data_IF_209223865851
#
_entry.id   IF_209223865851
#
_cell.length_a   1.000
_cell.length_b   1.000
_cell.length_c   1.000
_cell.angle_alpha   90.00
_cell.angle_beta   90.00
_cell.angle_gamma   90.00
#
_symmetry.space_group_name_H-M   'P 1'
#
loop_
_entity.id
_entity.type
_entity.pdbx_description
1 polymer ?
#
# COMPACT_ATOMS: atom_id res chain seq x y z
N UNK A 1 45.82 10.98 -55.11
CA UNK A 1 45.61 12.60 -55.45
C UNK A 1 43.96 13.58 -54.89
N UNK A 2 44.15 14.73 -55.00
CA UNK A 2 42.98 15.63 -54.56
C UNK A 2 42.07 15.20 -53.63
N UNK A 3 42.12 15.83 -52.94
CA UNK A 3 42.49 17.72 -52.03
C UNK A 3 41.57 18.51 -53.06
N UNK A 4 40.74 19.15 -51.72
CA UNK A 4 40.70 20.58 -51.99
C UNK A 4 39.69 21.26 -51.04
N UNK A 5 40.50 22.31 -50.77
CA UNK A 5 39.76 23.17 -49.36
C UNK A 5 39.52 24.43 -49.98
N UNK A 6 38.61 24.85 -48.90
CA UNK A 6 39.04 26.72 -48.34
C UNK A 6 37.35 26.85 -47.73
N UNK A 7 36.97 27.37 -47.00
CA UNK A 7 38.05 28.77 -45.64
C UNK A 7 37.08 29.98 -46.36
N UNK A 8 36.08 30.34 -45.00
CA UNK A 8 36.31 32.02 -45.13
C UNK A 8 35.21 31.73 -43.85
N UNK A 9 35.24 32.32 -42.54
CA UNK A 9 35.95 33.29 -41.80
C UNK A 9 35.41 34.99 -42.14
N UNK A 10 35.32 36.08 -41.54
CA UNK A 10 35.53 36.25 -39.79
C UNK A 10 34.86 37.01 -38.99
N UNK A 11 34.75 37.53 -37.77
CA UNK A 11 35.24 39.05 -36.82
C UNK A 11 33.38 39.40 -36.52
N UNK A 12 33.28 39.15 -34.97
CA UNK A 12 32.90 39.87 -34.05
C UNK A 12 31.81 40.21 -33.75
N UNK A 13 32.08 41.03 -32.61
CA UNK A 13 30.82 42.01 -31.36
C UNK A 13 29.83 41.15 -30.29
N UNK A 14 29.82 41.53 -28.77
CA UNK A 14 30.28 42.23 -28.21
C UNK A 14 29.73 43.58 -27.66
N UNK A 15 29.11 43.47 -26.36
CA UNK A 15 28.97 44.18 -25.45
C UNK A 15 27.50 43.36 -24.65
N UNK A 16 27.51 43.26 -23.42
CA UNK A 16 27.53 43.85 -22.24
C UNK A 16 26.17 44.81 -22.49
N UNK A 17 25.45 45.24 -21.53
CA UNK A 17 25.48 44.96 -19.50
C UNK A 17 24.15 45.25 -19.02
N UNK A 18 23.95 43.91 -17.81
CA UNK A 18 23.25 44.14 -17.30
C UNK A 18 21.44 44.37 -17.16
N UNK A 19 21.27 43.95 -16.11
CA UNK A 19 20.27 44.87 -15.08
C UNK A 19 19.60 43.71 -13.90
N UNK A 20 19.67 43.81 -12.46
CA UNK A 20 19.30 43.13 -11.57
C UNK A 20 18.09 43.66 -10.45
N UNK A 21 17.17 43.04 -10.17
CA UNK A 21 16.41 43.45 -9.21
C UNK A 21 15.50 42.28 -8.65
N UNK A 22 16.64 41.99 -7.23
CA UNK A 22 16.36 41.15 -6.27
C UNK A 22 15.02 41.91 -5.01
N UNK A 23 13.95 41.28 -5.00
CA UNK A 23 12.87 41.63 -4.51
C UNK A 23 13.24 40.69 -2.82
N UNK A 24 13.91 41.63 -2.18
CA UNK A 24 13.67 40.79 -0.70
C UNK A 24 12.78 41.15 0.13
N UNK A 25 11.76 40.72 0.25
CA UNK A 25 10.90 40.67 0.87
C UNK A 25 10.82 40.46 2.72
N UNK A 26 11.60 41.40 3.56
CA UNK A 26 11.77 41.60 4.80
C UNK A 26 10.34 41.43 5.78
N UNK A 27 9.62 40.78 6.59
CA UNK A 27 8.76 40.92 7.55
C UNK A 27 8.95 40.71 8.68
N UNK A 28 9.20 42.21 9.02
CA UNK A 28 9.55 42.04 11.34
C UNK A 28 8.43 41.17 12.05
N UNK A 29 9.28 40.37 12.71
CA UNK A 29 8.31 39.43 13.73
C UNK A 29 8.13 40.79 14.83
N UNK A 30 7.03 41.47 15.31
CA UNK A 30 6.37 42.15 16.24
C UNK A 30 5.87 40.62 17.24
N UNK A 31 6.65 41.20 18.91
CA UNK A 31 6.21 40.24 19.92
C UNK A 31 5.47 41.26 20.78
N UNK A 32 4.59 41.45 20.91
CA UNK A 32 3.78 42.24 22.20
C UNK A 32 3.01 41.58 23.10
N UNK A 33 3.98 41.80 24.44
CA UNK A 33 3.23 41.18 25.76
C UNK A 33 2.98 42.45 26.55
N UNK A 34 1.44 42.54 27.19
CA UNK A 34 1.26 43.61 28.02
C UNK A 34 0.11 42.72 28.65
N UNK A 35 0.43 42.80 30.32
CA UNK A 35 -0.93 42.46 31.19
C UNK A 35 -0.31 43.44 32.16
N UNK A 36 -1.52 44.20 32.64
CA UNK A 36 -1.64 45.21 33.70
C UNK A 36 -2.44 44.47 34.88
N UNK A 37 -2.18 44.76 36.31
CA UNK A 37 -2.46 43.85 37.19
C UNK A 37 -3.54 44.69 38.11
N UNK A 38 -4.89 43.87 38.74
CA UNK A 38 -5.10 44.76 40.02
C UNK A 38 -6.31 45.49 40.23
N UNK A 39 -6.49 45.50 41.20
CA UNK A 39 -7.36 46.82 42.73
C UNK A 39 -9.30 47.32 41.98
N UNK A 40 -10.05 46.53 42.97
CA UNK A 40 -9.78 46.08 44.61
C UNK A 40 -10.79 46.31 44.98
N UNK A 41 -11.54 45.67 46.10
CA UNK A 41 -12.48 45.40 46.91
C UNK A 41 -13.92 45.42 47.20
N UNK A 42 -15.07 45.07 47.86
CA UNK A 42 -14.23 44.55 49.34
C UNK A 42 -15.69 44.63 50.03
N UNK A 43 -16.13 43.35 50.95
CA UNK A 43 -16.92 43.07 52.35
C UNK A 43 -18.40 43.80 52.12
N UNK A 44 -19.33 43.29 52.67
CA UNK A 44 -19.43 42.63 54.17
C UNK A 44 -21.49 42.35 54.43
N UNK A 45 -21.87 41.65 55.11
CA UNK A 45 -21.65 40.47 55.71
C UNK A 45 -22.79 39.28 55.61
N UNK A 46 -23.44 38.44 56.94
CA UNK A 46 -23.20 38.12 57.94
C UNK A 46 -24.01 36.16 57.70
N UNK A 47 -24.56 36.00 59.15
CA UNK A 47 -24.64 34.39 59.61
C UNK A 47 -25.98 34.81 60.00
N UNK A 48 -26.86 33.80 60.59
CA UNK A 48 -26.54 31.97 60.98
C UNK A 48 -27.69 31.79 60.62
N UNK A 49 -28.18 30.28 60.39
CA UNK A 49 -27.27 28.75 61.35
C UNK A 49 -27.71 27.86 60.28
N UNK A 50 -27.63 26.85 61.06
CA UNK A 50 -27.39 26.11 62.14
C UNK A 50 -26.46 24.44 61.95
N UNK A 51 -26.84 23.78 63.21
CA UNK A 51 -25.82 22.41 63.24
C UNK A 51 -26.28 22.07 64.13
N UNK A 52 -25.91 20.64 65.11
CA UNK A 52 -25.10 19.49 64.74
C UNK A 52 -25.45 18.59 64.13
N UNK A 53 -24.99 16.99 64.17
CA UNK A 53 -23.90 16.39 64.86
C UNK A 53 -23.51 15.69 63.38
N UNK A 54 -22.90 14.88 63.46
CA UNK A 54 -20.86 14.38 64.30
C UNK A 54 -20.74 13.17 64.39
N UNK A 55 -19.33 13.08 63.83
CA UNK A 55 -18.54 11.62 64.54
C UNK A 55 -17.49 11.80 63.41
N UNK A 56 -16.44 10.89 63.99
CA UNK A 56 -14.89 10.92 64.24
C UNK A 56 -13.97 9.99 63.78
N UNK A 57 -13.01 10.07 63.15
CA UNK A 57 -12.13 9.29 62.44
C UNK A 57 -12.27 7.87 61.89
N UNK A 58 -11.57 7.35 61.11
CA UNK A 58 -10.02 6.92 61.07
C UNK A 58 -9.36 7.63 59.41
N UNK A 59 -8.30 7.46 59.32
CA UNK A 59 -7.54 7.55 58.05
C UNK A 59 -7.20 6.33 57.69
N UNK A 60 -7.11 6.03 56.54
CA UNK A 60 -6.46 4.81 55.84
C UNK A 60 -5.70 5.41 54.67
N UNK A 61 -4.10 6.10 54.76
CA UNK A 61 -3.85 6.52 53.29
C UNK A 61 -3.51 5.35 52.72
N UNK A 62 -4.56 4.56 51.71
CA UNK A 62 -3.91 3.91 50.75
C UNK A 62 -3.20 4.42 49.21
N UNK A 63 -1.92 3.67 49.54
CA UNK A 63 -1.11 4.03 48.16
C UNK A 63 -1.37 3.81 46.95
N UNK A 64 -2.10 4.86 46.21
CA UNK A 64 -1.89 4.31 44.60
C UNK A 64 -1.13 4.55 44.20
N UNK A 65 -0.45 2.80 44.11
CA UNK A 65 0.51 2.23 43.31
C UNK A 65 0.41 2.38 42.09
N UNK A 66 1.66 3.63 41.42
CA UNK A 66 1.15 3.77 39.82
C UNK A 66 1.26 2.68 38.88
N UNK A 67 0.73 1.70 38.75
CA UNK A 67 0.61 0.41 37.79
C UNK A 67 0.39 1.29 36.36
N UNK A 68 1.54 1.33 35.91
CA UNK A 68 1.78 1.28 34.65
C UNK A 68 0.69 1.99 33.36
N UNK A 69 0.99 3.15 33.14
CA UNK A 69 0.44 3.73 31.59
C UNK A 69 0.82 2.85 30.63
N UNK A 70 -0.05 1.44 30.34
CA UNK A 70 -0.25 0.61 29.04
C UNK A 70 -0.41 1.79 28.12
N UNK A 71 1.06 2.64 27.35
CA UNK A 71 1.03 3.23 25.91
C UNK A 71 0.37 1.82 24.93
N UNK A 72 -0.89 1.49 24.95
CA UNK A 72 -0.97 1.24 23.91
C UNK A 72 -0.33 2.03 21.91
N UNK A 73 0.57 1.57 21.97
CA UNK A 73 1.40 2.05 20.81
C UNK A 73 -0.32 2.82 19.60
N UNK A 74 -0.97 3.74 19.51
CA UNK A 74 -1.64 4.10 18.88
C UNK A 74 -1.09 4.80 17.37
N UNK A 75 -1.64 3.36 16.73
CA UNK A 75 -1.33 3.59 15.42
C UNK A 75 -0.96 4.52 14.65
N UNK A 76 -0.13 5.34 14.25
CA UNK A 76 -0.48 6.63 13.49
C UNK A 76 -1.33 6.39 12.14
N UNK A 77 -1.95 7.66 11.81
CA UNK A 77 -2.84 7.81 11.14
C UNK A 77 -1.99 7.45 10.04
N UNK A 78 -3.13 7.22 8.50
CA UNK A 78 -2.08 7.89 7.29
C UNK A 78 -1.37 9.19 7.12
N UNK A 79 -2.44 10.12 7.18
CA UNK A 79 -1.93 11.80 6.93
C UNK A 79 -0.77 12.03 8.20
N UNK A 80 -0.98 11.72 9.84
CA UNK A 80 0.44 11.40 10.17
C UNK A 80 1.67 10.94 10.31
N UNK A 81 1.42 9.79 9.43
CA UNK A 81 2.73 8.76 8.84
C UNK A 81 3.59 9.54 8.09
N UNK A 82 2.63 10.35 7.06
CA UNK A 82 3.25 10.50 5.39
C UNK A 82 3.33 12.23 5.63
N UNK A 83 3.06 12.77 6.63
CA UNK A 83 3.16 14.44 6.62
C UNK A 83 4.16 14.99 6.22
N UNK A 84 5.23 14.50 5.86
CA UNK A 84 6.53 14.78 5.54
C UNK A 84 6.52 14.40 3.99
N UNK A 85 5.31 13.90 3.54
CA UNK A 85 5.94 12.91 1.96
C UNK A 85 4.94 14.62 0.84
N UNK A 86 5.11 14.85 -0.38
CA UNK A 86 4.40 15.66 -1.34
C UNK A 86 3.13 15.09 -1.52
N UNK A 87 1.93 16.40 -1.83
CA UNK A 87 0.96 15.99 -1.62
C UNK A 87 0.68 17.25 -2.81
N UNK A 88 -0.42 16.81 -4.04
CA UNK A 88 -1.35 18.03 -4.62
C UNK A 88 -2.18 19.09 -3.73
N UNK A 89 -2.42 19.99 -4.08
CA UNK A 89 -3.74 20.67 -3.10
C UNK A 89 -4.79 20.35 -3.47
N UNK A 90 -4.94 19.90 -4.87
CA UNK A 90 -6.17 19.47 -5.70
C UNK A 90 -6.55 18.22 -4.80
N UNK A 91 -7.90 18.59 -4.11
CA UNK A 91 -8.43 17.55 -3.82
C UNK A 91 -9.87 17.15 -4.99
N UNK A 92 -10.05 16.38 -5.42
CA UNK A 92 -11.00 15.92 -6.54
C UNK A 92 -12.20 14.74 -6.03
N UNK A 93 -13.26 15.03 -6.38
CA UNK A 93 -14.34 13.76 -6.01
C UNK A 93 -14.06 12.91 -7.27
N UNK A 94 -14.69 11.81 -7.13
CA UNK A 94 -13.99 10.50 -8.07
C UNK A 94 -15.36 9.62 -7.52
N UNK A 95 -16.23 8.61 -9.05
CA UNK A 95 -16.97 7.90 -8.55
C UNK A 95 -16.20 6.01 -8.69
N UNK A 96 -16.70 5.13 -8.00
CA UNK A 96 -16.39 3.65 -8.05
C UNK A 96 -17.09 3.58 -9.23
N UNK A 97 -16.82 3.18 -10.56
CA UNK A 97 -17.28 2.49 -12.00
C UNK A 97 -17.28 1.03 -12.15
N UNK A 98 -16.47 0.16 -11.54
CA UNK A 98 -15.70 -0.82 -11.38
C UNK A 98 -15.25 -1.42 -10.17
N UNK A 99 -16.30 -2.68 -9.59
CA UNK A 99 -15.22 -3.49 -8.40
C UNK A 99 -15.09 -5.07 -9.29
N UNK A 100 -13.67 -5.85 -8.83
CA UNK A 100 -13.44 -7.27 -9.14
C UNK A 100 -12.51 -7.55 -7.88
N UNK A 101 -12.19 -8.70 -7.88
CA UNK A 101 -11.52 -9.20 -6.39
C UNK A 101 -10.65 -10.16 -7.66
N UNK A 102 -8.96 -8.95 -7.39
CA UNK A 102 -8.29 -9.64 -7.64
C UNK A 102 -7.28 -10.77 -6.85
N UNK A 103 -7.81 -11.17 -5.82
CA UNK A 103 -7.60 -12.31 -5.29
C UNK A 103 -8.63 -12.37 -4.04
N UNK A 104 -8.74 -13.56 -3.54
CA UNK A 104 -9.56 -13.71 -2.51
C UNK A 104 -9.26 -12.92 -1.14
N UNK A 105 -8.32 -11.86 -1.32
CA UNK A 105 -8.36 -11.19 -0.19
C UNK A 105 -7.68 -9.69 -0.53
N UNK A 106 -8.21 -9.34 -1.69
CA UNK A 106 -7.83 -8.39 -2.59
C UNK A 106 -8.93 -8.00 -3.86
N UNK A 107 -9.43 -6.60 -3.43
CA UNK A 107 -10.09 -6.20 -4.24
C UNK A 107 -9.93 -5.20 -4.72
N UNK A 108 -9.70 -5.05 -6.13
CA UNK A 108 -9.83 -3.98 -7.33
C UNK A 108 -10.87 -3.38 -7.65
N UNK A 109 -10.59 -1.69 -7.48
CA UNK A 109 -11.78 -0.61 -7.79
C UNK A 109 -11.22 0.31 -9.50
N UNK A 110 -11.91 0.25 -10.35
CA UNK A 110 -11.69 1.75 -11.37
C UNK A 110 -12.55 2.56 -11.11
N UNK A 111 -12.22 3.37 -10.79
CA UNK A 111 -12.80 5.29 -10.41
C UNK A 111 -12.67 5.91 -11.75
N UNK A 112 -13.83 6.56 -11.40
CA UNK A 112 -13.91 7.59 -12.73
C UNK A 112 -13.43 9.01 -12.14
N UNK A 113 -13.11 9.79 -12.69
CA UNK A 113 -12.20 11.15 -12.55
C UNK A 113 -13.13 12.33 -13.50
N UNK A 114 -13.98 13.10 -13.49
CA UNK A 114 -13.86 13.83 -14.08
C UNK A 114 -13.50 15.71 -14.08
N UNK A 115 -12.17 15.81 -12.51
CA UNK A 115 -11.24 16.64 -12.57
C UNK A 115 -10.31 16.16 -13.75
N UNK A 116 -9.73 17.19 -15.06
CA UNK A 116 -8.95 16.98 -15.95
C UNK A 116 -7.26 17.22 -15.09
N UNK A 117 -7.68 18.21 -14.64
CA UNK A 117 -5.84 18.93 -13.71
C UNK A 117 -5.74 17.73 -12.74
N UNK A 118 -6.25 17.10 -12.55
CA UNK A 118 -6.19 15.88 -11.41
C UNK A 118 -5.15 14.90 -12.51
N UNK A 119 -3.60 14.95 -12.24
CA UNK A 119 -2.63 14.09 -12.14
C UNK A 119 -1.70 13.56 -11.33
N UNK A 120 -1.06 12.39 -11.73
CA UNK A 120 -0.22 11.41 -11.24
C UNK A 120 0.87 11.12 -11.64
N UNK A 121 2.14 10.69 -10.69
CA UNK A 121 3.22 10.13 -11.52
C UNK A 121 3.09 8.40 -11.49
N UNK A 122 3.67 8.05 -12.27
CA UNK A 122 3.65 6.32 -11.81
C UNK A 122 4.10 5.71 -10.64
N UNK A 123 3.36 4.94 -9.82
CA UNK A 123 4.12 4.95 -8.31
C UNK A 123 3.52 5.59 -6.93
N UNK A 124 2.59 6.87 -7.32
CA UNK A 124 2.15 7.58 -6.44
C UNK A 124 1.20 6.94 -5.89
N UNK A 125 0.52 7.27 -4.65
CA UNK A 125 -0.78 7.21 -3.93
C UNK A 125 -1.96 7.97 -3.96
N UNK A 126 -2.87 7.60 -3.38
CA UNK A 126 -3.98 8.52 -3.27
C UNK A 126 -4.40 8.36 -1.84
N UNK A 127 -4.49 9.76 -1.09
CA UNK A 127 -5.47 9.85 0.22
C UNK A 127 -6.68 9.67 -0.35
N UNK A 128 -7.17 8.22 0.05
CA UNK A 128 -8.75 8.30 -0.28
C UNK A 128 -9.68 8.59 1.10
N UNK A 129 -10.83 9.46 0.68
CA UNK A 129 -11.55 10.01 1.95
C UNK A 129 -13.14 9.48 1.23
N UNK A 130 -13.32 8.54 2.22
CA UNK A 130 -15.19 8.36 2.22
C UNK A 130 -15.94 9.09 3.31
N UNK A 131 -16.83 9.36 2.42
CA UNK A 131 -18.06 10.31 3.37
C UNK A 131 -18.57 9.53 4.66
N UNK A 132 -18.48 10.20 5.87
CA UNK A 132 -18.84 9.79 6.75
C UNK A 132 -17.80 8.37 7.84
N UNK A 133 -16.55 8.28 7.09
CA UNK A 133 -15.44 7.90 7.68
C UNK A 133 -14.03 8.74 8.07
N UNK A 134 -14.20 8.77 9.61
CA UNK A 134 -13.22 9.70 10.10
C UNK A 134 -11.51 9.25 9.93
N UNK A 135 -11.78 8.28 9.09
CA UNK A 135 -10.34 7.68 8.70
C UNK A 135 -9.99 7.97 7.54
N UNK A 136 -8.68 8.65 6.83
CA UNK A 136 -8.23 8.51 5.42
C UNK A 136 -7.74 7.40 5.07
N UNK A 137 -8.12 6.50 3.76
CA UNK A 137 -7.29 5.30 3.47
C UNK A 137 -5.84 5.84 2.78
N UNK A 138 -4.83 5.40 2.69
CA UNK A 138 -3.69 5.66 2.19
C UNK A 138 -3.30 4.15 1.04
N UNK A 139 -3.65 4.58 -0.24
CA UNK A 139 -3.87 3.34 -0.88
C UNK A 139 -2.64 3.64 -2.71
N UNK A 140 -1.58 3.16 -2.61
CA UNK A 140 -0.91 3.00 -3.71
C UNK A 140 -1.93 2.76 -5.31
N UNK A 141 -1.56 3.59 -6.41
CA UNK A 141 -2.35 3.43 -7.34
C UNK A 141 -1.87 2.64 -8.27
N UNK A 142 -2.21 1.54 -9.12
CA UNK A 142 -1.84 0.11 -9.65
C UNK A 142 -2.33 0.60 -11.53
N UNK A 143 -3.04 1.41 -11.81
CA UNK A 143 -2.73 1.88 -13.25
C UNK A 143 -1.89 2.84 -13.55
N UNK A 144 -1.38 3.20 -14.97
CA UNK A 144 -0.49 3.97 -15.32
C UNK A 144 -1.29 5.53 -15.78
N UNK A 145 -0.33 7.11 -15.70
CA UNK A 145 -0.86 8.04 -15.68
C UNK A 145 -2.00 8.18 -17.47
N UNK A 146 -1.41 7.38 -18.28
CA UNK A 146 -1.79 7.31 -19.19
C UNK A 146 -3.59 6.98 -19.47
N UNK A 147 -3.80 5.89 -18.69
CA UNK A 147 -5.36 5.31 -18.03
C UNK A 147 -6.03 6.19 -17.67
N UNK A 148 -5.91 7.32 -17.00
CA UNK A 148 -5.89 8.80 -16.28
C UNK A 148 -6.67 9.57 -17.78
N UNK A 149 -5.21 10.02 -18.05
CA UNK A 149 -5.23 10.83 -19.56
C UNK A 149 -6.21 10.33 -20.40
N UNK A 150 -6.70 8.94 -20.73
CA UNK A 150 -7.39 8.52 -22.02
C UNK A 150 -8.76 7.76 -21.40
N UNK A 151 -9.43 7.94 -20.03
CA UNK A 151 -10.28 7.11 -20.01
C UNK A 151 -11.36 7.98 -18.57
N UNK A 152 -10.32 8.74 -18.21
CA UNK A 152 -10.56 9.45 -16.71
C UNK A 152 -10.38 8.37 -15.88
N UNK A 153 -9.86 7.15 -15.64
CA UNK A 153 -9.63 5.97 -14.81
C UNK A 153 -8.47 6.24 -14.01
N UNK A 154 -9.22 6.00 -12.81
CA UNK A 154 -7.61 5.73 -11.48
C UNK A 154 -7.92 4.14 -10.84
N UNK A 155 -7.27 3.48 -11.01
CA UNK A 155 -7.08 1.80 -10.10
C UNK A 155 -6.74 1.97 -9.44
N UNK A 156 -7.27 1.31 -7.88
CA UNK A 156 -6.66 0.66 -6.86
C UNK A 156 -6.81 -0.80 -6.69
N UNK A 157 -5.78 -1.63 -5.98
CA UNK A 157 -5.89 -2.84 -5.17
C UNK A 157 -5.82 -2.90 -4.01
N UNK A 158 -6.44 -2.90 -3.14
CA UNK A 158 -6.64 -3.34 -1.36
C UNK A 158 -6.95 -3.99 -0.57
N UNK A 159 -6.35 -4.61 0.16
CA UNK A 159 -6.54 -5.75 0.72
C UNK A 159 -7.04 -5.55 1.76
N UNK A 160 -8.00 -6.98 2.13
CA UNK A 160 -8.72 -6.85 3.04
C UNK A 160 -8.49 -6.30 4.93
N UNK A 161 -8.64 -5.30 5.31
CA UNK A 161 -8.30 -5.37 6.72
C UNK A 161 -9.07 -5.00 8.03
N UNK A 162 -8.91 -4.83 8.48
CA UNK A 162 -9.77 -4.28 9.76
C UNK A 162 -9.86 -2.79 9.95
N UNK A 163 -8.85 -2.22 8.92
CA UNK A 163 -8.48 -0.64 8.85
C UNK A 163 -9.81 0.06 8.47
N UNK A 164 -10.42 1.14 8.50
CA UNK A 164 -11.56 1.24 8.26
C UNK A 164 -12.33 1.81 6.75
N UNK A 165 -11.08 2.42 6.28
CA UNK A 165 -11.15 2.43 4.77
C UNK A 165 -11.08 1.38 3.75
N UNK A 166 -9.99 0.47 4.56
CA UNK A 166 -9.94 -0.76 3.51
C UNK A 166 -10.89 -2.25 3.75
N UNK A 167 -11.75 -1.78 5.13
CA UNK A 167 -12.73 -2.36 5.66
C UNK A 167 -13.60 -2.07 4.59
N UNK A 168 -14.15 -1.04 4.90
CA UNK A 168 -15.23 -0.43 3.85
C UNK A 168 -15.38 -0.90 2.40
N UNK A 169 -14.00 -0.55 2.09
CA UNK A 169 -14.23 -0.93 0.23
C UNK A 169 -14.54 -2.73 0.27
N UNK A 170 -14.14 -3.64 1.25
CA UNK A 170 -14.54 -5.08 1.12
C UNK A 170 -15.97 -4.89 1.50
N UNK A 171 -16.22 -4.45 2.73
CA UNK A 171 -18.08 -4.50 3.41
C UNK A 171 -18.98 -3.55 2.48
N UNK A 172 -18.57 -2.40 2.55
CA UNK A 172 -19.72 -1.39 1.99
C UNK A 172 -19.61 -0.88 0.52
N UNK A 173 -18.49 -0.62 -0.28
CA UNK A 173 -18.13 -0.28 -1.26
C UNK A 173 -19.12 -0.78 -2.39
N UNK A 174 -20.00 0.04 -3.37
CA UNK A 174 -20.57 -0.31 -4.37
C UNK A 174 -20.34 0.21 -5.62
N UNK A 175 -21.18 0.16 -6.26
CA UNK A 175 -20.81 0.58 -7.52
C UNK A 175 -21.52 2.26 -7.51
N UNK A 176 -21.17 3.02 -7.92
CA UNK A 176 -21.72 4.55 -7.90
C UNK A 176 -21.12 4.95 -6.60
N UNK A 177 -20.60 4.11 -5.67
CA UNK A 177 -20.12 5.04 -4.52
C UNK A 177 -19.40 6.32 -4.77
N UNK A 178 -19.42 7.37 -4.00
CA UNK A 178 -18.95 8.68 -4.33
C UNK A 178 -17.80 8.68 -3.40
N UNK A 179 -16.37 9.30 -3.59
CA UNK A 179 -15.43 9.31 -2.75
C UNK A 179 -14.28 10.35 -3.09
N UNK A 180 -13.74 10.93 -2.59
CA UNK A 180 -12.79 11.97 -2.56
C UNK A 180 -11.26 11.35 -2.68
N UNK A 181 -10.31 12.23 -3.75
CA UNK A 181 -8.85 11.92 -3.73
C UNK A 181 -7.98 12.56 -3.64
N UNK A 182 -6.81 12.94 -3.22
CA UNK A 182 -5.40 13.35 -3.35
C UNK A 182 -4.53 12.96 -3.31
N UNK A 183 -3.78 13.25 -4.51
CA UNK A 183 -2.32 12.33 -4.82
C UNK A 183 -1.30 12.87 -3.53
N UNK A 184 -0.46 11.66 -3.51
CA UNK A 184 0.74 12.37 -2.40
C UNK A 184 1.81 10.84 -2.33
N UNK A 185 2.58 11.20 -1.95
CA UNK A 185 4.06 10.13 -2.36
C UNK A 185 4.98 11.05 -3.08
N UNK A 186 6.36 10.31 -2.91
CA UNK A 186 7.29 11.17 -3.14
C UNK A 186 8.64 9.68 -4.55
N UNK A 187 7.28 8.28 -4.37
CA UNK A 187 8.09 7.29 -4.79
C UNK A 187 7.20 7.07 -6.15
N UNK A 188 8.36 7.28 -7.24
CA UNK A 188 7.52 7.83 -8.65
C UNK A 188 8.82 7.27 -9.82
N UNK A 189 8.52 6.99 -11.19
CA UNK A 189 9.07 6.78 -12.18
C UNK A 189 8.53 7.45 -13.45
N UNK A 190 9.49 8.78 -13.46
CA UNK A 190 8.76 10.05 -14.46
C UNK A 190 10.12 10.22 -15.71
N UNK A 191 10.43 9.89 -16.65
CA UNK A 191 11.69 9.63 -17.01
C UNK A 191 11.22 10.96 -18.35
N UNK A 192 12.11 12.38 -18.59
CA UNK A 192 12.00 13.31 -19.26
C UNK A 192 12.05 13.30 -20.52
N UNK A 193 11.44 13.99 -21.49
CA UNK A 193 11.78 14.03 -22.80
C UNK A 193 13.59 13.94 -22.72
N UNK A 194 14.74 13.43 -23.76
CA UNK A 194 15.89 13.42 -23.48
C UNK A 194 16.61 12.84 -22.23
N UNK A 195 16.01 12.34 -21.67
CA UNK A 195 16.94 11.85 -20.33
C UNK A 195 17.66 10.08 -20.77
N UNK A 196 18.97 10.20 -20.28
CA UNK A 196 19.50 8.60 -20.67
C UNK A 196 18.73 7.40 -20.71
N UNK A 197 18.81 6.44 -21.29
CA UNK A 197 17.70 5.15 -20.65
C UNK A 197 18.52 4.63 -19.80
N UNK A 198 17.53 4.58 -18.34
CA UNK A 198 17.54 3.90 -17.26
C UNK A 198 16.91 2.34 -17.25
N UNK A 199 17.78 1.40 -17.08
CA UNK A 199 17.27 0.18 -16.54
C UNK A 199 16.57 0.10 -15.00
N UNK A 200 15.79 -0.51 -14.73
CA UNK A 200 14.56 -0.54 -13.65
C UNK A 200 14.60 -2.21 -13.31
N UNK A 201 15.02 -2.14 -11.94
CA UNK A 201 14.79 -3.55 -11.19
C UNK A 201 13.88 -3.29 -10.22
N UNK A 202 12.11 -3.48 -10.48
CA UNK A 202 11.19 -3.38 -9.88
C UNK A 202 11.10 -4.50 -9.12
N UNK A 203 10.85 -4.54 -7.12
CA UNK A 203 11.28 -5.42 -6.18
C UNK A 203 10.02 -5.73 -5.18
N UNK A 204 8.77 -6.10 -5.90
CA UNK A 204 6.78 -6.19 -5.07
C UNK A 204 7.32 -7.23 -4.33
N UNK A 205 6.38 -6.97 -3.10
CA UNK A 205 5.91 -7.86 -2.40
C UNK A 205 4.48 -8.28 -2.03
N UNK A 206 3.56 -8.81 -2.04
CA UNK A 206 2.43 -9.12 -1.73
C UNK A 206 1.59 -7.79 -2.43
N UNK A 207 0.75 -6.90 -2.10
CA UNK A 207 0.11 -5.50 -2.63
C UNK A 207 1.03 -4.82 -2.94
N UNK A 208 2.27 -4.73 -2.89
CA UNK A 208 3.67 -4.20 -3.30
C UNK A 208 4.09 -3.81 -4.12
N UNK A 209 3.12 -4.96 -5.28
CA UNK A 209 3.02 -4.97 -6.30
C UNK A 209 2.36 -3.24 -7.01
N UNK A 210 1.28 -2.81 -6.46
CA UNK A 210 0.52 -1.96 -7.00
C UNK A 210 1.78 -0.81 -7.52
N UNK A 211 2.46 -0.07 -6.89
CA UNK A 211 2.63 0.75 -7.41
C UNK A 211 4.22 0.44 -8.59
N UNK A 212 4.55 -0.91 -8.10
CA UNK A 212 5.57 -0.77 -9.04
C UNK A 212 4.65 -1.76 -10.36
N UNK A 213 3.55 -1.86 -10.39
CA UNK A 213 2.79 -2.26 -11.59
C UNK A 213 2.39 -0.69 -12.72
N UNK A 214 1.89 0.38 -11.49
CA UNK A 214 1.93 1.61 -12.17
C UNK A 214 2.99 1.89 -13.44
N UNK A 215 3.94 1.79 -12.64
CA UNK A 215 5.38 1.68 -13.33
C UNK A 215 5.57 0.84 -14.46
N UNK A 216 5.07 -0.31 -14.50
CA UNK A 216 5.14 -0.97 -15.11
C UNK A 216 4.51 -0.66 -16.86
N UNK A 217 3.36 -0.41 -16.12
CA UNK A 217 2.18 0.06 -17.29
C UNK A 217 2.62 1.62 -17.89
N UNK A 218 3.35 2.45 -17.01
CA UNK A 218 3.42 3.41 -17.76
C UNK A 218 4.97 3.47 -18.68
N UNK A 219 5.21 2.53 -18.27
CA UNK A 219 6.66 2.01 -19.16
C UNK A 219 6.15 1.60 -20.34
N UNK A 220 4.80 0.59 -20.44
CA UNK A 220 4.37 0.04 -21.62
C UNK A 220 3.51 0.93 -22.62
N UNK A 221 3.20 2.16 -21.81
CA UNK A 221 2.46 2.93 -22.11
C UNK A 221 3.78 4.00 -23.64
N UNK A 222 4.58 4.15 -22.67
CA UNK A 222 5.93 4.68 -23.26
C UNK A 222 6.48 3.98 -24.23
N UNK A 223 6.85 3.15 -24.38
CA UNK A 223 6.99 2.35 -25.31
C UNK A 223 6.35 1.94 -26.33
N UNK A 224 4.83 1.83 -26.57
CA UNK A 224 3.65 2.10 -27.53
C UNK A 224 3.54 3.51 -27.77
N UNK A 225 3.77 4.26 -27.63
CA UNK A 225 4.31 5.71 -28.11
C UNK A 225 5.29 5.82 -29.22
N UNK A 226 6.63 5.25 -29.15
CA UNK A 226 7.99 4.89 -29.56
C UNK A 226 7.73 4.49 -30.78
N UNK A 227 6.69 3.72 -30.93
CA UNK A 227 6.27 2.52 -32.59
C UNK A 227 5.53 3.77 -33.20
N UNK A 228 5.16 4.46 -32.17
CA UNK A 228 3.96 5.24 -33.54
C UNK A 228 4.27 6.86 -34.07
N UNK A 229 4.97 7.37 -33.18
CA UNK A 229 5.29 8.51 -33.30
C UNK A 229 6.94 9.02 -32.59
N UNK A 230 7.55 9.87 -33.83
CA UNK A 230 9.40 10.65 -33.41
C UNK A 230 9.43 10.52 -32.25
N UNK A 231 10.43 9.74 -32.07
CA UNK A 231 10.96 9.46 -30.88
C UNK A 231 10.99 10.55 -29.90
N UNK A 232 10.76 10.78 -28.42
CA UNK A 232 11.47 11.59 -27.48
C UNK A 232 12.14 11.15 -25.90
N UNK A 233 11.73 9.75 -25.79
CA UNK A 233 12.18 9.37 -24.56
C UNK A 233 13.08 7.92 -24.52
N UNK A 234 13.86 7.79 -24.38
CA UNK A 234 15.11 7.08 -24.45
C UNK A 234 15.05 5.63 -23.01
N UNK A 235 14.23 4.44 -23.20
CA UNK A 235 14.04 3.32 -22.30
C UNK A 235 15.27 2.57 -21.99
N UNK A 236 15.61 2.01 -21.28
CA UNK A 236 16.13 0.99 -20.68
C UNK A 236 15.23 -0.53 -20.39
N UNK A 237 15.65 -1.48 -20.10
CA UNK A 237 14.70 -2.75 -19.52
C UNK A 237 14.00 -2.33 -18.33
N UNK A 238 12.78 -3.00 -18.14
CA UNK A 238 12.21 -3.30 -16.74
C UNK A 238 12.28 -5.28 -16.25
N UNK A 239 13.31 -5.16 -15.50
CA UNK A 239 12.89 -6.37 -14.55
C UNK A 239 12.16 -6.50 -13.49
N UNK A 240 11.29 -7.05 -13.35
CA UNK A 240 10.39 -7.33 -11.97
C UNK A 240 10.23 -8.42 -11.30
N UNK A 241 10.61 -8.56 -10.19
CA UNK A 241 10.89 -9.21 -8.93
C UNK A 241 10.04 -9.48 -8.27
N UNK A 242 8.77 -10.59 -8.01
CA UNK A 242 7.59 -10.33 -7.54
C UNK A 242 7.44 -11.15 -6.34
N UNK A 243 7.51 -11.31 -5.52
CA UNK A 243 7.07 -12.05 -4.12
C UNK A 243 5.53 -12.07 -3.51
N UNK A 244 5.21 -13.18 -3.52
CA UNK A 244 4.26 -13.75 -2.42
C UNK A 244 4.00 -14.79 -1.96
N UNK A 245 3.18 -15.12 -1.54
CA UNK A 245 2.99 -16.52 -0.31
C UNK A 245 3.03 -17.50 -0.92
N UNK A 246 1.91 -17.87 -2.14
CA UNK A 246 1.56 -18.37 -3.37
C UNK A 246 0.75 -18.15 -4.66
N UNK A 247 0.68 -18.94 -5.49
CA UNK A 247 -0.02 -18.84 -6.59
C UNK A 247 -1.20 -17.68 -7.07
N UNK A 248 -2.16 -17.95 -5.89
CA UNK A 248 -3.57 -17.61 -5.62
C UNK A 248 -3.06 -15.89 -5.39
N UNK A 249 -1.95 -15.73 -4.29
CA UNK A 249 -2.06 -14.23 -3.11
C UNK A 249 -0.68 -13.34 -4.84
N UNK A 250 -0.56 -13.65 -6.02
CA UNK A 250 0.10 -12.51 -7.28
C UNK A 250 -1.12 -12.40 -7.76
N UNK A 251 -0.85 -10.82 -7.51
CA UNK A 251 -1.82 -10.21 -8.25
C UNK A 251 -1.47 -9.74 -9.67
N UNK A 252 -2.11 -9.39 -10.91
CA UNK A 252 -1.97 -8.77 -11.83
C UNK A 252 -1.48 -10.07 -13.02
N UNK A 253 -1.24 -10.75 -12.74
CA UNK A 253 -0.72 -12.46 -13.11
C UNK A 253 -0.93 -11.84 -14.96
N UNK A 254 -2.03 -11.89 -15.05
CA UNK A 254 -2.37 -12.12 -16.61
C UNK A 254 -2.00 -10.67 -17.29
N UNK A 255 -1.87 -9.82 -16.54
CA UNK A 255 -1.70 -8.58 -17.10
C UNK A 255 -0.24 -8.25 -17.65
N UNK A 256 0.67 -8.97 -16.25
CA UNK A 256 2.13 -9.10 -16.57
C UNK A 256 2.65 -10.10 -17.52
N UNK A 257 2.16 -11.09 -17.73
CA UNK A 257 2.42 -12.03 -18.70
C UNK A 257 1.93 -11.28 -20.30
N UNK A 258 0.59 -10.79 -19.98
CA UNK A 258 0.53 -9.70 -21.51
C UNK A 258 1.60 -8.78 -21.81
N UNK A 259 2.22 -8.16 -20.94
CA UNK A 259 3.21 -7.27 -20.98
C UNK A 259 4.50 -7.61 -21.50
N UNK A 260 4.78 -9.01 -21.10
CA UNK A 260 6.21 -9.26 -21.51
C UNK A 260 5.86 -10.28 -22.83
N UNK A 261 4.64 -10.63 -23.09
CA UNK A 261 4.41 -10.94 -24.31
C UNK A 261 4.21 -9.74 -25.48
N UNK A 262 3.86 -8.78 -24.65
CA UNK A 262 4.24 -7.32 -26.10
C UNK A 262 4.97 -6.73 -26.27
N UNK A 263 6.09 -6.86 -25.15
CA UNK A 263 7.36 -6.15 -24.80
C UNK A 263 8.54 -7.04 -24.48
N UNK A 264 9.04 -8.32 -25.74
CA UNK A 264 9.85 -9.38 -25.12
C UNK A 264 10.91 -8.67 -25.11
N UNK A 265 11.98 -8.89 -23.87
CA UNK A 265 13.78 -8.19 -23.89
C UNK A 265 13.31 -6.46 -22.87
N UNK A 266 12.57 -6.05 -23.42
CA UNK A 266 12.03 -4.60 -22.88
C UNK A 266 11.37 -4.61 -21.57
N UNK A 267 10.46 -6.33 -21.06
CA UNK A 267 9.48 -5.88 -19.90
C UNK A 267 9.96 -7.55 -19.83
N UNK A 268 10.50 -7.91 -18.75
CA UNK A 268 10.81 -9.18 -17.92
C UNK A 268 10.11 -9.57 -16.29
N UNK A 269 9.71 -10.29 -16.09
CA UNK A 269 8.97 -10.68 -14.92
C UNK A 269 9.94 -12.40 -14.45
N UNK A 270 9.98 -12.14 -12.68
CA UNK A 270 10.14 -13.60 -12.29
C UNK A 270 9.22 -13.39 -10.77
N UNK A 271 8.28 -14.37 -10.34
CA UNK A 271 7.13 -14.27 -9.48
C UNK A 271 8.40 -15.47 -8.56
N UNK A 272 8.41 -15.18 -7.11
CA UNK A 272 8.81 -15.50 -6.26
C UNK A 272 7.95 -16.10 -4.60
N UNK A 273 7.22 -17.11 -5.01
CA UNK A 273 6.46 -18.15 -4.25
C UNK A 273 6.85 -18.64 -3.00
N UNK A 274 6.51 -18.25 -1.62
CA UNK A 274 7.22 -18.37 -0.61
C UNK A 274 6.61 -19.57 0.41
N UNK A 275 5.48 -19.88 -0.24
CA UNK A 275 4.71 -20.80 0.87
C UNK A 275 3.80 -21.37 -0.42
N UNK A 276 4.02 -22.11 -1.21
CA UNK A 276 3.67 -22.96 -2.46
C UNK A 276 3.01 -24.38 -1.78
N UNK A 277 2.13 -24.70 -2.55
CA UNK A 277 1.43 -25.94 -1.62
C UNK A 277 0.42 -26.89 -2.66
N UNK A 278 -0.14 -26.15 -3.57
CA UNK A 278 -0.97 -26.66 -4.55
C UNK A 278 -0.26 -26.68 -5.76
N UNK A 279 -0.11 -27.72 -7.05
CA UNK A 279 0.46 -27.33 -8.40
C UNK A 279 0.55 -26.05 -9.04
N UNK A 280 1.71 -25.83 -9.41
CA UNK A 280 1.65 -24.62 -10.39
C UNK A 280 1.25 -24.70 -11.50
N UNK A 281 0.61 -23.93 -12.51
CA UNK A 281 -0.30 -24.06 -13.74
C UNK A 281 0.81 -23.89 -14.92
N UNK A 282 0.69 -24.77 -15.72
CA UNK A 282 2.31 -24.68 -16.78
C UNK A 282 2.54 -23.51 -17.96
N UNK A 283 1.51 -22.37 -17.54
CA UNK A 283 1.61 -21.21 -18.08
C UNK A 283 2.54 -20.09 -17.49
N UNK A 284 2.40 -20.89 -15.93
CA UNK A 284 3.20 -19.49 -15.04
C UNK A 284 4.33 -20.27 -14.57
N UNK A 285 4.77 -21.65 -14.75
CA UNK A 285 5.77 -22.57 -14.01
C UNK A 285 7.48 -21.94 -14.93
N UNK A 286 7.24 -21.61 -15.91
CA UNK A 286 8.40 -20.58 -16.63
C UNK A 286 8.61 -19.50 -15.73
N UNK A 287 8.07 -18.61 -15.25
CA UNK A 287 8.05 -17.69 -14.66
C UNK A 287 7.89 -17.61 -12.62
N UNK A 288 7.96 -18.67 -12.52
CA UNK A 288 7.54 -19.04 -11.09
C UNK A 288 9.43 -19.76 -10.49
N UNK A 289 9.72 -19.14 -9.50
CA UNK A 289 11.08 -20.12 -8.68
C UNK A 289 10.15 -19.84 -7.44
N UNK A 290 10.23 -21.02 -6.42
CA UNK A 290 9.85 -21.05 -5.64
C UNK A 290 10.60 -20.57 -4.24
N UNK A 291 10.91 -19.70 -2.91
CA UNK A 291 11.42 -19.32 -2.50
C UNK A 291 11.32 -18.38 -2.14
N UNK A 292 12.28 -17.56 -1.60
CA UNK A 292 12.50 -15.94 -1.50
C UNK A 292 13.38 -15.78 -2.82
N UNK A 293 13.32 -14.06 -2.84
CA UNK A 293 14.37 -13.27 -4.25
C UNK A 293 15.65 -13.68 -3.23
N UNK A 294 17.01 -13.82 -4.37
CA UNK A 294 17.99 -14.34 -4.16
C UNK A 294 19.19 -13.43 -4.02
N UNK A 295 20.34 -13.50 -3.78
CA UNK A 295 21.29 -12.70 -4.31
C UNK A 295 21.45 -12.66 -5.59
N UNK A 296 21.62 -13.96 -6.07
CA UNK A 296 21.92 -14.46 -7.51
C UNK A 296 20.39 -13.80 -8.22
N UNK A 297 19.70 -13.68 -7.38
CA UNK A 297 18.41 -13.28 -8.92
C UNK A 297 18.67 -11.46 -8.82
N UNK A 298 19.79 -10.40 -7.89
CA UNK A 298 20.08 -9.54 -8.37
C UNK A 298 21.33 -8.65 -8.25
N UNK A 299 22.30 -9.86 -8.43
CA UNK A 299 23.58 -9.33 -8.43
C UNK A 299 24.11 -9.31 -10.22
N UNK A 300 23.76 -9.81 -11.23
CA UNK A 300 23.04 -9.74 -12.56
C UNK A 300 22.75 -8.27 -13.05
N UNK A 301 22.00 -7.46 -11.86
CA UNK A 301 21.61 -5.93 -12.49
C UNK A 301 22.29 -5.27 -12.31
N UNK A 302 23.33 -4.99 -11.23
CA UNK A 302 24.32 -4.30 -10.58
C UNK A 302 25.13 -3.34 -11.57
N UNK A 303 24.69 -2.28 -12.14
CA UNK A 303 25.05 -1.14 -12.80
C UNK A 303 24.81 0.07 -12.24
N UNK A 304 25.94 1.23 -12.60
CA UNK A 304 25.07 2.59 -12.95
C UNK A 304 23.75 2.87 -13.14
N UNK A 305 23.85 2.34 -14.02
CA UNK A 305 22.59 2.75 -15.15
C UNK A 305 21.21 1.87 -14.67
N UNK A 306 21.04 1.52 -13.64
CA UNK A 306 19.82 0.52 -12.90
C UNK A 306 19.32 1.33 -11.77
N UNK A 307 17.98 1.66 -11.91
CA UNK A 307 17.49 2.25 -10.69
C UNK A 307 16.89 1.23 -10.12
N UNK A 308 16.37 0.77 -8.81
CA UNK A 308 16.06 -0.16 -7.95
C UNK A 308 14.56 0.57 -7.73
N UNK A 309 13.18 -0.23 -7.82
CA UNK A 309 12.31 0.53 -6.78
C UNK A 309 11.45 -0.74 -6.02
N UNK A 310 11.71 -0.55 -4.84
CA UNK A 310 11.34 -1.79 -4.05
C UNK A 310 10.36 -1.49 -3.25
N UNK A 311 8.99 -2.25 -2.87
CA UNK A 311 7.91 -2.00 -1.87
C UNK A 311 7.37 -3.25 -1.63
N UNK A 312 6.91 -3.20 -0.55
CA UNK A 312 6.45 -4.41 0.51
C UNK A 312 6.39 -4.46 1.91
N UNK A 313 6.34 -5.18 2.31
CA UNK A 313 6.11 -5.88 4.03
C UNK A 313 7.34 -5.40 4.20
N UNK A 314 7.93 -4.90 5.54
CA UNK A 314 8.93 -4.79 6.25
C UNK A 314 10.04 -5.15 6.43
N UNK A 315 9.61 -6.38 6.81
CA UNK A 315 10.86 -7.94 6.85
C UNK A 315 11.61 -8.02 5.34
N UNK A 316 10.78 -7.82 4.39
CA UNK A 316 11.50 -8.09 2.96
C UNK A 316 12.25 -6.62 2.38
N UNK A 317 11.81 -5.66 2.60
CA UNK A 317 12.14 -4.70 2.26
C UNK A 317 14.00 -4.60 3.77
N UNK A 318 13.33 -4.74 4.83
CA UNK A 318 14.63 -4.88 5.20
C UNK A 318 15.71 -5.59 4.47
N UNK A 319 15.23 -6.97 4.56
CA UNK A 319 15.82 -8.58 3.75
C UNK A 319 16.54 -7.67 2.52
N UNK A 320 16.14 -7.22 1.62
CA UNK A 320 16.40 -6.35 -0.02
C UNK A 320 17.21 -5.41 0.30
N UNK A 321 17.13 -4.68 1.08
CA UNK A 321 17.80 -3.50 1.42
C UNK A 321 19.22 -4.04 1.82
N UNK A 322 19.46 -4.60 2.77
CA UNK A 322 20.75 -5.69 3.37
C UNK A 322 21.14 -6.19 2.33
N UNK A 323 20.18 -7.33 1.35
CA UNK A 323 21.21 -7.60 0.22
C UNK A 323 22.19 -6.96 -0.57
N UNK A 324 20.78 -6.04 -1.05
CA UNK A 324 21.35 -4.51 -2.24
C UNK A 324 23.20 -3.79 -1.82
N UNK A 325 23.39 -4.10 -0.42
CA UNK A 325 24.22 -2.99 0.42
C UNK A 325 25.27 -4.10 0.17
N UNK A 326 25.36 -5.72 0.62
CA UNK A 326 25.83 -6.23 0.38
C UNK A 326 26.70 -6.45 -1.51
N UNK A 327 26.27 -6.62 -2.28
CA UNK A 327 26.16 -6.75 -3.16
C UNK A 327 26.71 -5.30 -4.27
N UNK A 328 26.87 -3.90 -3.24
CA UNK A 328 27.22 -2.89 -3.83
C UNK A 328 26.55 -2.27 -4.01
N UNK A 329 25.59 -1.82 -4.48
CA UNK A 329 24.53 -1.03 -4.75
C UNK A 329 24.30 0.12 -4.33
N UNK A 330 24.39 1.50 -4.50
CA UNK A 330 24.35 2.74 -3.64
C UNK A 330 22.83 2.70 -3.59
N UNK A 331 22.79 3.64 -2.64
CA UNK A 331 21.32 3.90 -1.82
C UNK A 331 20.80 5.01 -2.59
N UNK A 332 21.37 5.98 -3.21
CA UNK A 332 20.79 6.63 -4.34
C UNK A 332 19.76 6.69 -5.41
N UNK A 333 20.35 5.12 -6.12
CA UNK A 333 19.63 4.61 -6.66
C UNK A 333 18.42 3.57 -6.48
N UNK A 334 18.17 3.81 -4.95
CA UNK A 334 17.17 2.90 -4.54
C UNK A 334 16.41 3.62 -3.85
N UNK A 335 15.20 3.52 -4.90
CA UNK A 335 13.44 4.46 -4.09
C UNK A 335 13.18 3.39 -3.41
N UNK A 336 12.55 3.17 -2.28
CA UNK A 336 12.24 2.56 -1.31
C UNK A 336 10.36 2.36 -0.76
N UNK A 337 9.86 2.33 -0.98
CA UNK A 337 8.46 2.56 -0.29
C UNK A 337 7.60 1.07 0.80
N UNK A 338 6.57 1.53 1.60
CA UNK A 338 6.94 0.45 2.92
C UNK A 338 5.18 0.16 3.18
N UNK A 339 4.45 -0.69 2.90
CA UNK A 339 3.32 -1.52 3.38
C UNK A 339 3.01 -1.75 5.04
N UNK A 340 1.87 -0.99 5.39
CA UNK A 340 1.67 -0.62 6.81
C UNK A 340 1.20 -2.34 6.80
N UNK A 341 1.49 -3.19 8.47
CA UNK A 341 1.26 -4.73 8.17
C UNK A 341 0.45 -4.11 9.19
N UNK A 342 -1.27 -4.74 9.22
CA UNK A 342 -2.32 -4.38 9.57
C UNK A 342 -2.12 -5.60 10.45
N UNK A 343 -1.71 -6.00 11.47
CA UNK A 343 -2.04 -7.24 12.44
C UNK A 343 -4.39 -7.47 12.19
N UNK A 344 -4.36 -8.83 11.73
CA UNK A 344 -5.71 -9.07 12.13
C UNK A 344 -6.34 -9.19 13.59
N UNK A 345 -6.91 -8.33 13.81
CA UNK A 345 -7.73 -8.40 15.23
C UNK A 345 -7.96 -9.65 15.48
N UNK A 346 -7.28 -10.16 16.32
CA UNK A 346 -7.50 -12.10 16.40
C UNK A 346 -7.18 -12.24 17.59
N UNK A 347 -8.27 -12.76 18.55
CA UNK A 347 -7.76 -13.62 19.95
C UNK A 347 -7.31 -12.55 20.96
N UNK A 348 -8.01 -11.41 21.70
CA UNK A 348 -8.20 -11.02 22.23
C UNK A 348 -9.73 -11.22 23.25
N UNK A 349 -10.56 -11.52 23.11
CA UNK A 349 -11.72 -12.26 23.03
C UNK A 349 -11.85 -13.12 23.51
N UNK A 350 -11.48 -13.77 24.86
CA UNK A 350 -10.92 -14.93 25.72
C UNK A 350 -10.99 -15.12 27.10
N UNK A 351 -10.93 -13.85 27.67
CA UNK A 351 -10.28 -14.16 29.11
C UNK A 351 -11.24 -12.47 29.92
N UNK A 352 -12.77 -12.25 29.43
CA UNK A 352 -13.13 -11.45 30.35
C UNK A 352 -14.42 -12.14 30.47
N UNK A 353 -14.32 -13.38 31.31
CA UNK A 353 -15.92 -14.22 32.08
C UNK A 353 -15.34 -14.43 32.75
N UNK A 354 -14.76 -14.60 33.67
CA UNK A 354 -14.59 -14.90 34.60
C UNK A 354 -14.87 -13.93 36.51
N UNK A 355 -16.55 -13.93 36.80
CA UNK A 355 -16.86 -13.69 37.91
C UNK A 355 -15.78 -13.99 39.21
N UNK A 356 -15.80 -12.71 40.03
CA UNK A 356 -14.76 -13.43 41.39
C UNK A 356 -15.70 -14.03 42.01
N UNK A 357 -15.33 -15.53 42.50
CA UNK A 357 -15.87 -16.25 43.15
C UNK A 357 -15.59 -15.76 45.19
N UNK A 358 -15.98 -15.94 45.85
CA UNK A 358 -15.97 -15.68 47.26
C UNK A 358 -15.57 -16.97 47.39
N UNK A 359 -14.98 -17.00 48.90
CA UNK A 359 -14.58 -18.35 49.74
C UNK A 359 -15.39 -18.54 50.39
N UNK A 360 -16.04 -19.56 50.79
CA UNK A 360 -16.46 -20.19 51.96
C UNK A 360 -15.75 -21.59 52.19
N UNK A 361 -16.26 -21.84 53.42
CA UNK A 361 -15.27 -22.53 54.61
C UNK A 361 -15.81 -24.47 54.22
N UNK A 362 -15.30 -25.30 54.27
CA UNK A 362 -15.68 -26.23 54.21
C UNK A 362 -16.55 -27.18 55.39
N UNK A 363 -17.72 -27.71 54.93
CA UNK A 363 -18.57 -28.88 55.52
C UNK A 363 -18.29 -30.17 55.24
N UNK A 364 -18.49 -31.43 55.46
CA UNK A 364 -18.27 -32.55 54.45
C UNK A 364 -19.22 -33.44 54.45
N UNK A 365 -19.24 -34.56 54.09
CA UNK A 365 -20.40 -35.55 53.78
C UNK A 365 -20.94 -35.66 52.73
N UNK A 366 -21.29 -36.75 51.48
CA UNK A 366 -21.17 -38.28 51.42
C UNK A 366 -21.99 -39.08 50.90
N UNK A 367 -21.65 -40.08 50.82
CA UNK A 367 -22.21 -40.98 49.58
C UNK A 367 -21.54 -41.37 48.55
N UNK A 368 -21.90 -42.58 48.50
CA UNK A 368 -21.03 -43.52 46.61
C UNK A 368 -21.98 -43.24 45.31
N UNK A 369 -21.12 -43.81 44.83
CA UNK A 369 -22.31 -44.26 43.17
C UNK A 369 -21.27 -45.99 42.91
N UNK A 370 -22.46 -46.06 42.41
CA UNK A 370 -22.32 -48.06 41.65
C UNK A 370 -22.56 -47.43 40.15
N UNK A 371 -22.55 -48.75 39.83
CA UNK A 371 -21.83 -48.15 38.03
C UNK A 371 -22.68 -49.59 36.83
N UNK A 372 -22.02 -48.89 35.70
CA UNK A 372 -21.31 -50.23 34.49
C UNK A 372 -22.70 -50.72 33.33
N UNK A 373 -23.20 -50.10 32.22
CA UNK A 373 -23.03 -51.50 31.64
C UNK A 373 -23.02 -50.40 29.86
N UNK A 374 -22.26 -50.47 28.86
CA UNK A 374 -21.95 -52.23 28.31
C UNK A 374 -23.04 -52.15 27.05
N UNK A 375 -22.10 -52.28 25.70
CA UNK A 375 -22.77 -52.02 24.65
C UNK A 375 -23.34 -53.68 24.17
N UNK A 376 -24.05 -53.41 23.20
CA UNK A 376 -23.96 -54.23 21.73
C UNK A 376 -23.57 -54.23 20.23
N UNK A 377 -23.41 -54.54 19.07
CA UNK A 377 -23.09 -54.54 17.95
C UNK A 377 -23.73 -55.20 16.87
N UNK A 378 -23.80 -54.86 15.70
CA UNK A 378 -23.84 -55.73 14.33
C UNK A 378 -23.94 -55.02 13.16
N UNK A 379 -23.32 -55.91 12.21
CA UNK A 379 -23.42 -55.19 10.80
C UNK A 379 -24.17 -55.80 9.67
N UNK A 380 -24.38 -55.77 8.48
CA UNK A 380 -23.64 -54.77 7.40
C UNK A 380 -24.77 -54.45 6.06
N UNK A 381 -24.57 -53.75 4.98
CA UNK A 381 -25.34 -54.14 3.49
C UNK A 381 -25.68 -52.53 3.06
N UNK A 382 -25.63 -52.26 2.07
CA UNK A 382 -25.43 -53.17 0.67
C UNK A 382 -24.97 -52.29 -0.75
N UNK A 383 -24.41 -52.88 -2.21
CA UNK A 383 -23.65 -52.43 -2.54
C UNK A 383 -24.63 -51.01 -3.80
N UNK A 384 -23.84 -50.47 -4.87
CA UNK A 384 -24.23 -50.22 -6.24
C UNK A 384 -23.83 -48.73 -6.32
N UNK A 385 -22.44 -49.05 -7.17
CA UNK A 385 -21.78 -48.52 -8.22
C UNK A 385 -21.93 -47.79 -9.56
N UNK A 386 -20.79 -47.13 -9.73
CA UNK A 386 -20.55 -46.06 -11.25
C UNK A 386 -21.93 -45.58 -11.58
N UNK A 387 -20.78 -44.27 -12.13
CA UNK A 387 -19.97 -43.58 -13.34
C UNK A 387 -21.08 -43.51 -14.56
N UNK A 388 -20.62 -42.98 -15.46
CA UNK A 388 -20.26 -41.50 -15.65
C UNK A 388 -20.83 -40.23 -16.10
N UNK A 389 -19.25 -38.94 -16.07
CA UNK A 389 -20.58 -37.51 -17.31
C UNK A 389 -20.00 -38.45 -18.60
N UNK A 390 -20.64 -37.35 -19.39
CA UNK A 390 -20.41 -36.90 -21.16
C UNK A 390 -20.06 -35.33 -21.06
N UNK A 391 -18.86 -34.66 -22.03
CA UNK A 391 -18.51 -33.36 -22.03
C UNK A 391 -19.20 -33.16 -22.95
N UNK A 392 -18.97 -31.36 -22.79
CA UNK A 392 -19.07 -30.79 -24.47
C UNK A 392 -18.36 -29.84 -24.16
N UNK A 393 -17.56 -29.62 -25.93
CA UNK A 393 -16.45 -28.48 -26.27
C UNK A 393 -17.10 -28.10 -27.72
N UNK A 394 -16.79 -26.91 -28.50
CA UNK A 394 -17.67 -26.24 -29.26
C UNK A 394 -17.14 -26.49 -30.78
N UNK A 395 -18.58 -26.26 -31.72
CA UNK A 395 -18.02 -26.44 -33.29
C UNK A 395 -17.85 -24.91 -33.55
N UNK A 396 -16.94 -24.90 -34.85
CA UNK A 396 -16.74 -23.75 -35.01
C UNK A 396 -17.02 -23.75 -36.77
N UNK A 397 -17.82 -23.01 -37.25
CA UNK A 397 -18.04 -22.76 -38.89
C UNK A 397 -17.02 -21.79 -39.83
N UNK A 398 -16.78 -22.08 -41.03
CA UNK A 398 -16.56 -21.25 -42.06
C UNK A 398 -17.09 -21.67 -43.28
N UNK A 399 -17.55 -20.75 -43.74
CA UNK A 399 -18.51 -21.10 -45.02
C UNK A 399 -17.74 -19.81 -45.67
N UNK A 400 -17.34 -19.93 -46.84
CA UNK A 400 -17.04 -18.92 -47.70
C UNK A 400 -17.39 -18.58 -49.18
N UNK A 401 -17.86 -17.08 -49.28
CA UNK A 401 -18.35 -16.59 -50.38
C UNK A 401 -18.16 -15.02 -50.35
#
# INVERSE_FOLDING_TARGET
MLNFTNIYDFFSGTSDSEDCLVMMAHATIYVGCTVPQLLRGAQRRIFPSHSPLGLLRHSAFCYCTGNGTIKSKRKMDHLERTAKNFRQEVITQAKVCGITNESETVKRLRLAIANKDFTFKAGQWVDFFIPGVSVVGGFSICSSPGLLEREGILELAVKHTVHPPAHWIHTECTLDSEVALRVGGDFFFDPQPGDSPVNLVLIAGGVGINPLFSILLHIADLHGFQEGKGNRHKLGTAKLYYSAKNTSELLFKKNILGLMKAFPGKITCCFHVTQQRSQICKELQPHITEGRISEKDLEKHVSNDTSWYICGPPPMIESISKLLTNIGVPRNLCSITGILKSRSYSQEQSMSSAAPSLPLQPSGSGAQPPPSAASPARHPGTLWLRQPCPALSPTFSKSSQ
#
